data_IF_339853558573
#
_entry.id   IF_339853558573
#
_cell.length_a   1.000
_cell.length_b   1.000
_cell.length_c   1.000
_cell.angle_alpha   90.00
_cell.angle_beta   90.00
_cell.angle_gamma   90.00
#
_symmetry.space_group_name_H-M   'P 1'
#
loop_
_entity.id
_entity.type
_entity.pdbx_description
1 polymer ?
#
# COMPACT_ATOMS: atom_id res chain seq x y z
N UNK A 1 -4.00 -8.59 -21.36
CA UNK A 1 -4.73 -7.27 -20.70
C UNK A 1 -5.21 -7.13 -19.28
N UNK A 2 -5.94 -5.83 -18.79
CA UNK A 2 -6.53 -5.87 -17.52
C UNK A 2 -7.32 -6.71 -17.67
N UNK A 3 -8.22 -6.41 -19.11
CA UNK A 3 -9.38 -7.27 -19.14
C UNK A 3 -9.12 -8.78 -19.09
N UNK A 4 -7.98 -9.47 -19.08
CA UNK A 4 -7.41 -10.70 -19.19
C UNK A 4 -7.57 -11.85 -17.91
N UNK A 5 -6.73 -10.62 -17.21
CA UNK A 5 -6.46 -10.61 -15.36
C UNK A 5 -8.12 -10.53 -14.96
N UNK A 6 -9.11 -9.93 -15.36
CA UNK A 6 -10.37 -9.90 -14.19
C UNK A 6 -11.45 -11.26 -15.18
N UNK A 7 -11.04 -11.59 -16.23
CA UNK A 7 -11.56 -12.98 -16.52
C UNK A 7 -11.47 -13.93 -15.78
N UNK A 8 -9.95 -14.07 -15.93
CA UNK A 8 -9.33 -15.63 -14.71
C UNK A 8 -9.59 -15.48 -13.46
N UNK A 9 -10.72 -13.94 -12.82
CA UNK A 9 -10.48 -14.06 -11.29
C UNK A 9 -11.91 -14.57 -11.47
N UNK A 10 -12.75 -15.16 -12.35
CA UNK A 10 -14.09 -15.19 -11.74
C UNK A 10 -14.18 -16.66 -12.21
N UNK A 11 -13.15 -17.87 -12.23
CA UNK A 11 -13.27 -18.59 -12.52
C UNK A 11 -12.23 -19.98 -11.71
N UNK A 12 -12.24 -18.95 -10.99
CA UNK A 12 -11.47 -20.03 -9.16
C UNK A 12 -11.31 -18.75 -8.03
N UNK A 13 -12.50 -19.10 -7.21
CA UNK A 13 -12.85 -18.21 -6.40
C UNK A 13 -12.18 -18.54 -4.81
N UNK A 14 -11.57 -19.34 -4.41
CA UNK A 14 -10.57 -19.75 -3.81
C UNK A 14 -9.62 -19.51 -2.82
N UNK A 15 -8.36 -18.44 -3.77
CA UNK A 15 -6.90 -17.83 -3.31
C UNK A 15 -6.34 -17.41 -3.68
N UNK A 16 -6.87 -16.19 -4.62
CA UNK A 16 -6.30 -14.88 -5.13
C UNK A 16 -6.94 -13.81 -4.99
N UNK A 17 -6.64 -13.40 -3.59
CA UNK A 17 -6.76 -12.14 -2.90
C UNK A 17 -5.84 -11.36 -3.53
N UNK A 18 -5.82 -10.71 -4.92
CA UNK A 18 -5.24 -9.82 -5.50
C UNK A 18 -5.52 -8.63 -4.71
N UNK A 19 -4.23 -7.93 -4.23
CA UNK A 19 -4.64 -6.69 -3.44
C UNK A 19 -4.93 -5.55 -4.36
N UNK A 20 -6.22 -5.11 -4.31
CA UNK A 20 -6.66 -3.91 -5.05
C UNK A 20 -5.81 -3.15 -5.25
N UNK A 21 -4.74 -2.71 -6.02
CA UNK A 21 -3.89 -1.90 -5.74
C UNK A 21 -4.52 -0.47 -6.49
N UNK A 22 -4.92 0.70 -5.35
CA UNK A 22 -4.77 1.88 -5.53
C UNK A 22 -4.56 3.07 -5.86
N UNK A 23 -4.57 4.42 -6.33
CA UNK A 23 -3.92 5.64 -6.41
C UNK A 23 -4.32 6.47 -5.31
N UNK A 24 -4.48 6.20 -3.88
CA UNK A 24 -5.06 6.37 -2.55
C UNK A 24 -5.89 7.21 -2.56
N UNK A 25 -7.05 7.81 -3.72
CA UNK A 25 -8.04 8.27 -3.70
C UNK A 25 -9.08 8.11 -2.96
N UNK A 26 -9.30 9.05 -2.38
CA UNK A 26 -10.85 8.58 -0.99
C UNK A 26 -12.30 8.34 -1.87
N UNK A 27 -12.40 8.88 -3.09
CA UNK A 27 -13.45 8.47 -3.73
C UNK A 27 -13.12 7.27 -4.44
N UNK A 28 -12.11 6.65 -4.68
CA UNK A 28 -12.07 5.47 -5.57
C UNK A 28 -12.33 4.45 -4.35
N UNK A 29 -11.53 4.74 -2.95
CA UNK A 29 -11.41 3.78 -1.73
C UNK A 29 -12.84 3.57 -1.41
N UNK A 30 -13.49 4.52 -1.14
CA UNK A 30 -14.78 4.32 -0.92
C UNK A 30 -16.03 3.88 -2.35
N UNK A 31 -15.58 3.49 -3.17
CA UNK A 31 -16.45 2.91 -4.39
C UNK A 31 -15.55 1.44 -4.36
N UNK A 32 -14.90 1.32 -4.06
CA UNK A 32 -13.79 -0.04 -3.88
C UNK A 32 -14.71 -1.14 -2.76
N UNK A 33 -14.41 0.17 -1.72
CA UNK A 33 -15.58 -0.60 -0.51
C UNK A 33 -16.81 -1.08 -0.73
N UNK A 34 -17.52 -0.31 -1.21
CA UNK A 34 -18.84 -0.20 -2.16
C UNK A 34 -18.85 -1.23 -2.28
N UNK A 35 -18.13 -1.54 -3.79
CA UNK A 35 -18.68 -2.87 -4.77
C UNK A 35 -17.76 -3.72 -4.34
N UNK A 36 -16.80 -4.24 -3.64
CA UNK A 36 -16.07 -5.43 -3.01
C UNK A 36 -15.69 -5.07 -1.51
N UNK A 37 -16.81 -5.38 -0.55
CA UNK A 37 -16.24 -5.19 0.24
C UNK A 37 -15.23 -6.38 1.02
N UNK A 38 -15.49 -7.55 1.19
CA UNK A 38 -14.65 -8.68 1.11
C UNK A 38 -13.16 -8.16 0.48
N UNK A 39 -13.26 -7.69 -0.30
CA UNK A 39 -11.73 -7.77 -0.87
C UNK A 39 -10.64 -7.07 0.19
N UNK A 40 -9.32 -7.32 0.43
CA UNK A 40 -8.62 -6.36 0.89
C UNK A 40 -7.76 -5.01 -0.13
N UNK A 41 -8.08 -3.99 0.04
CA UNK A 41 -7.44 -2.68 -0.55
C UNK A 41 -6.63 -2.51 0.19
N UNK A 42 -5.32 -1.98 -1.61
CA UNK A 42 -4.24 -1.87 -0.56
C UNK A 42 -3.50 -0.56 -1.48
N UNK A 43 -2.99 -0.03 -0.96
CA UNK A 43 -2.52 1.94 -1.96
C UNK A 43 -1.01 0.90 -2.72
N UNK A 44 -1.19 2.03 -3.45
CA UNK A 44 0.14 1.26 -4.74
C UNK A 44 1.42 2.07 -4.53
N UNK A 45 1.95 1.27 -3.88
CA UNK A 45 3.71 1.38 -3.09
C UNK A 45 4.28 2.37 -3.99
N UNK A 46 4.38 2.28 -5.17
CA UNK A 46 4.83 3.25 -6.06
C UNK A 46 4.27 5.27 -5.99
N UNK A 47 2.93 4.65 -5.48
CA UNK A 47 2.37 6.14 -5.56
C UNK A 47 2.11 6.41 -3.83
N UNK A 48 2.73 5.44 -3.02
CA UNK A 48 3.10 5.64 -1.80
C UNK A 48 4.36 6.42 -1.45
N UNK A 49 5.30 5.87 -2.17
CA UNK A 49 7.30 6.14 -2.56
C UNK A 49 6.61 7.26 -3.03
N UNK A 50 5.96 7.78 -4.06
CA UNK A 50 6.29 9.23 -4.88
C UNK A 50 5.60 10.28 -3.71
N UNK A 51 4.68 9.91 -3.21
CA UNK A 51 4.02 10.83 -1.97
C UNK A 51 5.13 11.15 -0.87
N UNK A 52 5.84 10.03 -0.50
CA UNK A 52 6.60 9.77 0.30
C UNK A 52 8.02 10.90 0.29
N UNK A 53 8.06 10.74 -1.02
CA UNK A 53 9.52 11.47 -1.13
C UNK A 53 9.00 12.70 -1.15
N UNK A 54 8.13 12.96 -2.20
CA UNK A 54 7.75 14.63 -2.14
C UNK A 54 7.52 15.57 -1.53
N UNK A 55 7.08 14.25 -0.26
CA UNK A 55 6.43 15.43 0.86
C UNK A 55 7.56 15.48 2.25
N UNK A 56 8.06 14.28 2.51
CA UNK A 56 9.20 14.35 3.45
C UNK A 56 10.47 14.36 3.05
N UNK A 57 10.80 14.75 2.11
CA UNK A 57 12.31 14.72 1.58
C UNK A 57 12.72 16.28 1.76
N UNK A 58 11.84 17.33 1.37
CA UNK A 58 12.07 18.63 1.69
C UNK A 58 12.02 18.92 3.37
N UNK A 59 11.54 18.36 4.06
CA UNK A 59 11.17 18.76 5.56
C UNK A 59 12.68 17.97 6.62
N UNK A 60 12.75 16.90 6.01
CA UNK A 60 13.63 15.86 6.69
C UNK A 60 15.27 16.37 6.39
N UNK A 61 15.45 16.63 5.11
CA UNK A 61 16.87 17.06 4.74
C UNK A 61 17.76 16.09 4.77
N UNK A 62 18.57 16.02 5.52
CA UNK A 62 19.87 14.84 5.79
C UNK A 62 19.43 13.76 6.34
N UNK A 63 18.61 13.87 7.15
CA UNK A 63 17.40 12.71 8.04
C UNK A 63 16.84 12.01 7.25
N UNK A 64 16.74 12.20 5.86
CA UNK A 64 15.47 11.54 4.87
C UNK A 64 15.83 10.23 4.79
N UNK A 65 17.31 10.27 4.82
CA UNK A 65 17.93 8.91 3.94
C UNK A 65 17.48 7.42 4.67
N UNK A 66 17.69 7.99 6.09
CA UNK A 66 17.58 7.06 7.73
C UNK A 66 16.27 6.46 7.70
N UNK A 67 14.95 7.85 7.55
CA UNK A 67 13.66 7.75 7.18
C UNK A 67 13.54 6.48 6.22
N UNK A 68 13.76 7.12 5.24
CA UNK A 68 13.47 6.14 4.09
C UNK A 68 13.88 5.03 3.52
N UNK A 69 14.95 4.47 4.46
CA UNK A 69 15.59 3.15 4.72
C UNK A 69 14.34 2.52 6.03
N UNK A 70 13.80 3.16 6.78
CA UNK A 70 12.64 2.44 7.68
C UNK A 70 11.42 2.22 7.28
N UNK A 71 11.14 3.26 6.44
CA UNK A 71 9.74 3.39 5.72
C UNK A 71 9.88 1.78 4.24
N UNK A 72 10.98 1.75 3.56
CA UNK A 72 11.13 0.92 2.71
C UNK A 72 11.04 -0.71 3.35
N UNK A 73 11.70 -0.41 5.09
CA UNK A 73 11.90 -1.61 5.55
C UNK A 73 10.48 -2.67 5.94
N UNK A 74 9.07 -1.86 5.94
CA UNK A 74 8.07 -2.28 6.45
C UNK A 74 6.91 -1.54 5.78
N UNK A 75 7.32 -0.86 4.43
CA UNK A 75 5.84 -1.34 3.02
C UNK A 75 5.25 -2.18 2.85
N UNK A 76 6.16 -3.37 2.46
CA UNK A 76 5.68 -4.25 1.66
C UNK A 76 5.29 -5.66 3.40
N UNK A 77 5.20 -5.48 4.51
CA UNK A 77 5.14 -6.62 5.30
C UNK A 77 3.59 -7.05 5.14
N UNK A 78 3.73 -8.59 5.38
CA UNK A 78 2.66 -9.51 4.40
C UNK A 78 1.85 -9.86 5.62
N UNK A 79 2.61 -9.26 7.02
CA UNK A 79 2.01 -9.90 8.56
C UNK A 79 2.09 -8.18 9.21
N UNK A 80 0.65 -8.60 9.57
CA UNK A 80 0.06 -7.26 10.30
C UNK A 80 0.93 -6.61 11.29
N UNK A 81 1.20 -7.60 12.08
CA UNK A 81 2.20 -7.65 13.76
C UNK A 81 3.41 -7.16 13.49
N UNK A 82 4.03 -7.69 12.01
CA UNK A 82 5.62 -7.41 11.35
C UNK A 82 5.69 -5.60 10.80
N UNK A 83 4.15 -5.48 10.34
CA UNK A 83 3.90 -4.25 9.72
C UNK A 83 3.87 -3.50 10.82
N UNK A 84 2.70 -3.29 12.01
CA UNK A 84 2.82 -2.50 13.18
C UNK A 84 3.99 -2.29 14.29
N UNK A 85 4.85 -3.25 14.50
CA UNK A 85 5.95 -3.14 15.26
C UNK A 85 7.04 -2.53 14.49
N UNK A 86 6.98 -2.44 13.17
CA UNK A 86 8.21 -1.47 12.57
C UNK A 86 6.89 -0.05 12.02
N UNK A 87 5.85 -0.12 11.58
CA UNK A 87 5.33 1.30 11.85
C UNK A 87 5.79 2.06 13.36
N UNK A 88 5.37 1.85 14.26
CA UNK A 88 5.67 2.11 15.74
C UNK A 88 7.12 3.01 15.93
N UNK A 89 7.92 1.93 15.08
CA UNK A 89 9.48 2.53 15.11
C UNK A 89 9.95 3.89 13.90
N UNK A 90 8.95 3.55 13.16
CA UNK A 90 8.67 4.92 12.01
C UNK A 90 8.59 5.81 12.07
N UNK A 91 6.90 5.68 13.02
CA UNK A 91 6.85 7.35 13.78
C UNK A 91 7.32 7.47 15.01
N UNK A 92 8.07 7.03 15.35
CA UNK A 92 9.23 7.51 16.65
C UNK A 92 10.84 8.18 16.29
N UNK A 93 10.72 8.33 14.91
CA UNK A 93 11.94 8.43 13.96
C UNK A 93 11.53 10.29 14.29
#
# INVERSE_FOLDING_TARGET
>A
TLQQLITLKAEDPEWVVVPNIEDADPAMGAALKNMWPTTHHSHCIFHLNNNFVKKLKPIMGKSFEECYWLFYSFRNSLLEIDFEHRWMRFVEF
#
